data_IF_756184823165
#
_entry.id   IF_756184823165
#
_cell.length_a   1.000
_cell.length_b   1.000
_cell.length_c   1.000
_cell.angle_alpha   90.00
_cell.angle_beta   90.00
_cell.angle_gamma   90.00
#
_symmetry.space_group_name_H-M   'P 1'
#
loop_
_entity.id
_entity.type
_entity.pdbx_description
1 polymer ?
#
# COMPACT_ATOMS: atom_id res chain seq x y z
N UNK A 1 -12.70 -17.78 -12.75
CA UNK A 1 -11.31 -17.96 -13.68
C UNK A 1 -11.17 -16.51 -13.13
N UNK A 2 -10.21 -16.26 -12.29
CA UNK A 2 -10.06 -15.03 -12.01
C UNK A 2 -9.07 -14.18 -12.54
N UNK A 3 -8.92 -13.17 -13.16
CA UNK A 3 -7.79 -12.36 -14.46
C UNK A 3 -6.56 -12.54 -13.49
N UNK A 4 -5.69 -13.15 -13.84
CA UNK A 4 -4.31 -13.19 -13.48
C UNK A 4 -3.79 -11.45 -13.26
N UNK A 5 -4.13 -10.91 -11.85
CA UNK A 5 -3.60 -10.14 -11.58
C UNK A 5 -1.99 -9.66 -11.77
N UNK A 6 -1.53 -9.14 -13.20
CA UNK A 6 -0.50 -9.09 -13.46
C UNK A 6 0.34 -8.32 -12.60
N UNK A 7 0.08 -7.69 -11.48
CA UNK A 7 1.12 -6.71 -10.28
C UNK A 7 0.21 -7.44 -8.56
N UNK A 8 0.02 -9.11 -9.00
CA UNK A 8 -0.14 -9.71 -7.61
C UNK A 8 1.09 -9.57 -6.68
N UNK A 9 2.77 -9.54 -6.87
CA UNK A 9 3.67 -8.81 -6.43
C UNK A 9 3.61 -7.98 -5.46
N UNK A 10 3.46 -7.17 -6.51
CA UNK A 10 3.43 -5.27 -5.71
C UNK A 10 2.24 -5.35 -4.90
N UNK A 11 1.26 -5.81 -5.26
CA UNK A 11 -0.46 -5.64 -4.45
C UNK A 11 -0.26 -6.23 -2.80
N UNK A 12 0.43 -7.79 -2.97
CA UNK A 12 0.79 -8.94 -1.62
C UNK A 12 1.78 -7.65 -0.82
N UNK A 13 3.03 -7.51 -1.46
CA UNK A 13 3.81 -6.39 -0.72
C UNK A 13 3.33 -5.09 -0.01
N UNK A 14 2.51 -4.71 -0.77
CA UNK A 14 2.48 -3.79 0.03
C UNK A 14 1.10 -3.93 1.08
N UNK A 15 0.28 -4.53 0.54
CA UNK A 15 -0.40 -5.35 1.69
C UNK A 15 0.32 -5.87 3.44
N UNK A 16 0.90 -6.56 3.11
CA UNK A 16 2.17 -7.52 3.64
C UNK A 16 2.06 -6.48 4.44
N UNK A 17 3.28 -4.97 3.85
CA UNK A 17 3.53 -3.94 4.85
C UNK A 17 2.46 -3.33 5.84
N UNK A 18 1.65 -3.08 5.18
CA UNK A 18 -0.04 -2.51 5.77
C UNK A 18 0.17 -3.29 7.03
N UNK A 19 -0.17 -4.70 7.15
CA UNK A 19 -0.33 -6.09 7.63
C UNK A 19 0.77 -5.68 8.76
N UNK A 20 2.14 -5.68 8.31
CA UNK A 20 3.35 -5.58 9.13
C UNK A 20 2.87 -4.22 10.36
N UNK A 21 2.38 -3.18 10.36
CA UNK A 21 2.13 -2.34 11.28
C UNK A 21 0.73 -2.58 12.11
N UNK A 22 -0.05 -3.20 11.53
CA UNK A 22 -1.63 -3.57 12.22
C UNK A 22 -0.93 -4.70 13.48
N UNK A 23 -0.11 -6.04 13.23
CA UNK A 23 0.52 -6.62 13.93
C UNK A 23 1.40 -5.92 14.71
N UNK A 24 2.00 -4.75 14.83
CA UNK A 24 2.72 -4.12 16.12
C UNK A 24 1.76 -3.05 16.72
N UNK A 25 0.53 -3.08 16.10
CA UNK A 25 -0.82 -2.05 16.48
C UNK A 25 -1.87 -2.31 15.91
N UNK A 26 -2.35 -3.27 17.13
CA UNK A 26 -3.63 -3.95 16.72
C UNK A 26 -4.82 -2.91 16.81
N UNK A 27 -4.64 -1.68 17.52
CA UNK A 27 -5.66 -0.47 17.52
C UNK A 27 -5.72 -0.05 16.21
N UNK A 28 -4.71 -0.56 14.99
CA UNK A 28 -5.59 0.38 13.89
C UNK A 28 -6.41 0.01 13.39
N UNK A 29 -7.19 0.68 12.60
CA UNK A 29 -8.64 0.54 11.83
C UNK A 29 -8.44 0.41 10.49
N UNK A 30 -9.30 0.33 9.35
CA UNK A 30 -9.42 0.47 8.44
C UNK A 30 -9.22 2.13 7.89
N UNK A 31 -10.08 3.00 8.65
CA UNK A 31 -9.86 3.96 8.27
C UNK A 31 -8.88 5.13 8.45
N UNK A 32 -7.73 4.17 9.08
CA UNK A 32 -6.64 5.06 9.54
C UNK A 32 -5.76 4.67 7.80
N UNK A 33 -5.82 3.43 7.77
CA UNK A 33 -5.59 2.78 6.28
C UNK A 33 -6.17 3.22 4.92
N UNK A 34 -7.08 3.72 5.34
CA UNK A 34 -7.84 4.12 4.38
C UNK A 34 -6.91 5.84 3.80
N UNK A 35 -6.92 6.50 4.91
CA UNK A 35 -5.92 7.92 4.80
C UNK A 35 -4.82 7.71 4.70
N UNK A 36 -4.26 6.83 5.00
CA UNK A 36 -2.74 6.44 4.10
C UNK A 36 -2.44 6.17 2.72
N UNK A 37 -3.51 5.38 2.68
CA UNK A 37 -3.54 4.87 1.08
C UNK A 37 -3.84 6.34 0.20
N UNK A 38 -4.94 7.44 0.93
CA UNK A 38 -5.82 8.03 0.17
C UNK A 38 -4.54 9.32 -0.32
N UNK A 39 -3.48 9.39 0.53
CA UNK A 39 -1.95 10.25 0.73
C UNK A 39 -0.96 9.25 -0.41
N UNK A 40 -1.06 8.14 -0.66
CA UNK A 40 -0.08 7.80 -1.35
C UNK A 40 -0.60 8.12 -2.85
N UNK A 41 -2.09 7.34 -3.24
CA UNK A 41 -2.56 7.49 -4.53
C UNK A 41 -2.92 8.99 -4.83
N UNK A 42 -2.67 10.49 -4.00
CA UNK A 42 -2.14 11.53 -4.30
C UNK A 42 -0.87 11.66 -4.63
N UNK A 43 0.09 11.14 -3.93
CA UNK A 43 1.63 11.52 -4.05
C UNK A 43 1.80 10.62 -5.70
N UNK A 44 1.56 9.30 -5.67
CA UNK A 44 1.69 8.53 -6.97
C UNK A 44 1.35 9.37 -8.23
N UNK A 45 -0.25 9.81 -8.00
CA UNK A 45 -0.63 10.82 -9.13
C UNK A 45 -0.25 11.95 -9.46
N UNK A 46 0.70 12.63 -8.63
CA UNK A 46 1.78 13.52 -9.27
C UNK A 46 2.65 13.07 -10.00
N UNK A 47 3.59 12.20 -9.65
CA UNK A 47 4.36 11.99 -9.93
C UNK A 47 4.62 10.92 -11.19
N UNK A 48 3.23 10.79 -11.68
CA UNK A 48 2.64 9.83 -12.98
C UNK A 48 2.14 11.19 -13.93
N UNK A 49 2.37 12.13 -13.08
CA UNK A 49 1.94 13.50 -14.36
C UNK A 49 2.87 14.35 -14.54
N UNK A 50 4.50 13.77 -13.69
CA UNK A 50 5.57 14.35 -13.71
C UNK A 50 5.96 16.15 -12.73
N UNK A 51 4.74 15.73 -12.12
CA UNK A 51 4.68 16.79 -10.69
C UNK A 51 5.53 16.33 -9.56
N UNK A 52 5.85 17.66 -9.09
CA UNK A 52 6.82 17.03 -7.77
C UNK A 52 5.05 16.97 -6.80
N UNK A 53 5.38 15.89 -6.06
CA UNK A 53 4.19 15.49 -4.89
C UNK A 53 4.14 16.57 -3.82
N UNK A 54 2.96 17.22 -3.36
CA UNK A 54 3.01 17.83 -1.84
C UNK A 54 3.75 16.94 -0.69
N UNK A 55 4.16 17.88 0.23
CA UNK A 55 4.96 17.13 1.49
C UNK A 55 3.64 16.42 1.80
N UNK A 56 3.69 15.51 2.44
CA UNK A 56 2.23 14.36 3.17
C UNK A 56 2.78 14.16 4.60
N UNK A 57 1.69 15.11 5.53
CA UNK A 57 1.70 15.39 7.18
C UNK A 57 0.93 14.12 7.35
N UNK A 58 0.64 12.80 8.12
CA UNK A 58 -0.13 12.20 8.87
C UNK A 58 0.27 12.07 9.97
N UNK A 59 -0.88 12.03 11.24
CA UNK A 59 -0.83 11.57 12.09
C UNK A 59 -0.15 10.37 12.74
N UNK A 60 -0.34 9.79 13.78
CA UNK A 60 0.20 8.56 13.42
C UNK A 60 -1.29 7.84 14.19
N UNK A 61 -1.43 6.49 13.82
CA UNK A 61 -0.92 5.56 13.06
C UNK A 61 -0.71 5.72 11.69
N UNK A 62 -1.61 6.68 10.97
CA UNK A 62 -1.83 6.65 9.44
C UNK A 62 -0.35 6.76 8.92
N UNK A 63 0.42 7.98 9.50
CA UNK A 63 2.20 7.89 9.08
C UNK A 63 2.97 6.42 8.73
N UNK A 64 2.95 6.11 10.34
CA UNK A 64 3.69 4.27 10.20
C UNK A 64 3.19 3.49 8.97
N UNK A 65 1.52 4.21 9.00
CA UNK A 65 1.11 3.05 7.27
C UNK A 65 1.80 3.55 5.82
N UNK A 66 1.68 5.04 5.90
CA UNK A 66 2.17 5.57 4.62
C UNK A 66 3.22 4.99 4.56
N UNK A 67 4.04 5.70 5.53
CA UNK A 67 5.73 5.05 5.39
C UNK A 67 5.92 3.82 5.17
N UNK A 68 5.45 2.77 5.77
CA UNK A 68 5.77 1.44 5.06
C UNK A 68 5.53 1.57 3.79
N UNK A 69 4.26 1.75 3.22
CA UNK A 69 3.75 1.06 2.16
C UNK A 69 4.66 1.98 0.75
N UNK A 70 4.62 2.86 1.60
CA UNK A 70 5.49 4.43 0.62
C UNK A 70 7.23 3.24 0.32
N UNK A 71 7.79 2.73 1.23
CA UNK A 71 9.36 2.19 0.91
C UNK A 71 8.42 0.97 0.10
N UNK A 72 8.00 0.39 -0.29
CA UNK A 72 7.45 -0.81 -0.75
C UNK A 72 6.94 -0.39 -2.11
N UNK A 73 6.31 1.19 -2.48
CA UNK A 73 6.57 1.54 -3.49
C UNK A 73 7.58 1.77 -4.30
N UNK A 74 8.17 2.33 -3.41
CA UNK A 74 9.70 3.41 -3.91
C UNK A 74 10.97 1.46 -4.43
N UNK A 75 10.68 0.51 -3.69
CA UNK A 75 11.20 -0.55 -3.56
C UNK A 75 10.79 -1.06 -5.56
N UNK A 76 10.08 -1.35 -5.76
CA UNK A 76 9.11 -1.91 -7.09
C UNK A 76 9.69 -0.53 -8.14
N UNK A 77 8.92 0.79 -7.75
CA UNK A 77 10.29 1.59 -9.20
C UNK A 77 11.77 1.81 -8.95
N UNK A 78 12.10 0.68 -8.64
CA UNK A 78 13.82 0.41 -8.59
C UNK A 78 14.68 1.48 -8.03
N UNK A 79 14.11 1.93 -7.03
CA UNK A 79 15.45 3.23 -6.13
C UNK A 79 15.93 2.74 -5.32
N UNK A 80 16.86 2.81 -5.55
CA UNK A 80 18.13 2.06 -4.99
C UNK A 80 18.36 1.85 -3.85
N UNK A 81 17.87 2.83 -2.98
CA UNK A 81 17.74 3.34 -1.44
C UNK A 81 16.93 2.42 -0.69
N UNK A 82 16.02 1.74 -1.32
CA UNK A 82 15.00 0.80 -1.08
C UNK A 82 15.78 -0.48 -1.55
N UNK A 83 15.94 -0.95 -2.53
CA UNK A 83 16.17 -2.19 -3.25
C UNK A 83 17.40 -2.60 -2.76
N UNK A 84 18.69 -2.33 -1.87
CA UNK A 84 19.81 -2.01 -0.28
C UNK A 84 18.78 -3.15 0.74
N UNK A 85 17.44 -2.66 0.88
CA UNK A 85 16.76 -3.14 2.06
C UNK A 85 15.94 -4.48 2.21
N UNK A 86 15.23 -4.70 1.07
CA UNK A 86 14.04 -5.47 0.79
C UNK A 86 15.05 -6.70 -0.18
N UNK A 87 14.63 -8.06 -0.05
CA UNK A 87 14.81 -8.69 -0.56
C UNK A 87 13.81 -9.80 -1.30
N UNK A 88 13.11 -9.37 -2.30
CA UNK A 88 12.03 -10.01 -2.69
C UNK A 88 12.25 -10.43 -4.32
N UNK A 89 11.58 -11.48 -4.46
CA UNK A 89 11.61 -12.05 -6.17
C UNK A 89 11.09 -10.86 -7.35
N UNK A 90 12.42 -10.23 -8.20
CA UNK A 90 12.13 -9.11 -9.20
C UNK A 90 11.48 -9.43 -10.32
N UNK A 91 10.29 -8.71 -10.89
CA UNK A 91 9.65 -9.08 -12.26
C UNK A 91 10.28 -7.44 -12.63
N UNK A 92 10.86 -7.04 -13.00
CA UNK A 92 11.44 -5.59 -13.51
C UNK A 92 10.36 -4.43 -12.60
N UNK A 93 11.11 -3.09 -13.14
CA UNK A 93 10.86 -1.99 -12.55
C UNK A 93 9.24 -1.88 -12.99
N UNK A 94 8.42 -1.35 -11.95
CA UNK A 94 7.11 -0.61 -12.28
C UNK A 94 7.19 0.60 -12.43
N UNK A 95 6.16 1.02 -13.47
CA UNK A 95 5.79 2.59 -13.87
C UNK A 95 5.08 3.20 -12.26
N UNK A 96 5.28 4.69 -12.29
CA UNK A 96 4.41 5.35 -11.24
C UNK A 96 2.68 5.09 -11.42
N UNK A 97 2.54 4.91 -13.02
CA UNK A 97 1.41 4.43 -13.16
C UNK A 97 0.52 2.72 -12.96
N UNK A 98 1.33 1.91 -12.99
CA UNK A 98 1.29 1.01 -12.60
C UNK A 98 1.15 0.75 -10.72
N UNK A 99 2.43 1.37 -10.13
CA UNK A 99 2.19 1.41 -8.44
C UNK A 99 0.64 2.24 -8.29
N UNK A 100 0.48 3.85 -8.81
CA UNK A 100 -1.19 4.49 -8.63
C UNK A 100 -2.21 3.24 -9.15
N UNK A 101 -2.15 2.23 -9.95
CA UNK A 101 -3.17 1.17 -10.17
C UNK A 101 -3.48 0.32 -9.05
N UNK A 102 -2.24 -0.05 -8.66
CA UNK A 102 -2.31 -1.00 -7.42
C UNK A 102 -2.65 -0.63 -6.21
N UNK A 103 -2.32 0.70 -5.66
CA UNK A 103 -2.78 1.29 -4.55
C UNK A 103 -4.26 1.66 -4.63
N UNK A 104 -4.51 1.98 -5.96
CA UNK A 104 -6.29 2.41 -6.14
C UNK A 104 -7.47 0.86 -5.32
N UNK A 105 -6.15 -0.51 -6.14
CA UNK A 105 -7.03 -1.38 -5.96
C UNK A 105 -7.07 -1.87 -4.47
N UNK A 106 -5.89 -2.02 -3.54
CA UNK A 106 -6.07 -1.89 -2.18
C UNK A 106 -7.14 -1.39 -1.75
N UNK A 107 -6.83 0.43 -2.11
CA UNK A 107 -7.50 0.85 -1.46
C UNK A 107 -9.36 1.04 -1.26
N UNK A 108 -9.88 0.21 -2.72
CA UNK A 108 -11.39 -0.68 -3.07
C UNK A 108 -11.50 -1.55 -2.29
N UNK A 109 -10.27 -2.42 -2.13
CA UNK A 109 -10.44 -3.80 -0.88
C UNK A 109 -10.64 -2.98 0.42
N UNK A 110 -10.15 -2.10 0.86
CA UNK A 110 -10.14 -1.70 2.31
C UNK A 110 -11.38 -1.05 2.60
N UNK A 111 -11.63 -0.05 1.57
CA UNK A 111 -13.51 0.30 1.41
C UNK A 111 -14.54 -1.10 1.54
N UNK A 112 -13.77 -2.43 0.78
CA UNK A 112 -15.00 -3.19 0.54
C UNK A 112 -15.17 -3.65 1.90
N UNK A 113 -13.48 -4.24 2.56
CA UNK A 113 -13.75 -5.14 3.64
C UNK A 113 -14.81 -4.35 5.04
N UNK A 114 -13.88 -3.06 5.19
CA UNK A 114 -14.54 -2.23 5.89
C UNK A 114 -16.14 -2.13 6.46
N UNK A 115 -16.65 -1.79 4.92
CA UNK A 115 -18.34 -1.90 5.21
C UNK A 115 -18.64 -3.44 5.44
N UNK A 116 -18.08 -4.24 5.11
CA UNK A 116 -18.87 -5.68 5.35
C UNK A 116 -18.06 -6.42 6.64
N UNK A 117 -17.16 -5.81 7.44
CA UNK A 117 -16.43 -6.22 8.83
C UNK A 117 -16.36 -5.50 9.87
N UNK A 118 -16.91 -4.05 9.57
CA UNK A 118 -16.82 -3.37 10.46
C UNK A 118 -15.35 -2.42 10.31
N UNK A 119 -14.80 -1.64 11.74
CA UNK A 119 -13.75 -0.89 11.65
C UNK A 119 -12.25 -1.61 11.00
N UNK A 120 -11.99 -2.66 11.62
CA UNK A 120 -10.99 -3.63 10.98
C UNK A 120 -11.35 -5.00 9.93
N UNK A 121 -12.59 -4.69 9.29
CA UNK A 121 -12.39 -5.53 8.79
C UNK A 121 -11.63 -6.27 7.45
N UNK A 122 -11.34 -4.82 6.70
CA UNK A 122 -10.11 -5.30 5.51
C UNK A 122 -9.29 -6.00 6.38
N UNK A 123 -8.37 -5.73 7.73
CA UNK A 123 -7.11 -5.64 8.70
C UNK A 123 -6.91 -7.58 8.73
N UNK A 124 -8.39 -7.68 9.45
CA UNK A 124 -8.62 -8.93 9.77
C UNK A 124 -8.79 -10.21 8.59
N UNK A 125 -9.23 -9.76 7.18
CA UNK A 125 -9.58 -10.21 6.21
C UNK A 125 -7.98 -10.37 5.26
N UNK A 126 -7.19 -9.52 5.35
CA UNK A 126 -6.17 -9.55 4.62
C UNK A 126 -5.10 -10.01 5.53
N UNK A 127 -5.30 -10.15 6.68
CA UNK A 127 -4.22 -10.86 7.78
C UNK A 127 -3.83 -12.49 7.36
N UNK A 128 -4.63 -12.52 6.94
CA UNK A 128 -5.09 -14.32 6.69
C UNK A 128 -4.76 -14.28 5.63
N UNK A 129 -4.46 -13.79 4.25
CA UNK A 129 -4.10 -14.28 3.32
C UNK A 129 -2.48 -13.55 2.75
N UNK A 130 -1.81 -12.60 4.07
CA UNK A 130 -0.11 -11.90 3.80
C UNK A 130 0.60 -12.82 5.10
N UNK A 131 1.24 -13.69 4.98
CA UNK A 131 1.98 -13.97 5.69
C UNK A 131 3.63 -13.16 6.03
#
# INVERSE_FOLDING_TARGET
MALEDVHLDVLQNIEFAIVSVYRKQHALRDVEVMRALDALIDVYRAKARGHTPKEVNLPEPENTVFQQAYTMCEFWLGRQEARTRIQVPFEGDKTESEILACLRKIRKSVERWNKRGGHQGYLQFVSEYVQ
#
